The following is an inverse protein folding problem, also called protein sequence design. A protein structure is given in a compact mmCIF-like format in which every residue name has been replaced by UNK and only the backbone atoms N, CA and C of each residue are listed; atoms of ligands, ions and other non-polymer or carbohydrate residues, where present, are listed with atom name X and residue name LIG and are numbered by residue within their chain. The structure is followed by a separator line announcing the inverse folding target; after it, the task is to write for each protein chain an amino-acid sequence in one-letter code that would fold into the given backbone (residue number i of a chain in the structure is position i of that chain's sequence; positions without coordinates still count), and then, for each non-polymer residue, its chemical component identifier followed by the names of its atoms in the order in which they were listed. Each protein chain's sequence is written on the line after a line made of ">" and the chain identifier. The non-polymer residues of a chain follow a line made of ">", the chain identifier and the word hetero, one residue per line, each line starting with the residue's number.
data_IF_380251030747
#
_entry.id   IF_380251030747
#
_cell.length_a   1.000
_cell.length_b   1.000
_cell.length_c   1.000
_cell.angle_alpha   90.00
_cell.angle_beta   90.00
_cell.angle_gamma   90.00
#
_symmetry.space_group_name_H-M   'P 1'
#
loop_
_entity.id
_entity.type
_entity.pdbx_description
1 polymer ?
#
# COMPACT_ATOMS: atom_id res chain seq x y z
N UNK A 1 -27.66 36.11 -9.37
CA UNK A 1 -28.02 34.28 -8.95
C UNK A 1 -28.12 33.11 -9.67
N UNK A 2 -26.92 32.77 -10.13
CA UNK A 2 -27.08 31.38 -10.74
C UNK A 2 -27.78 30.40 -10.07
N UNK A 3 -29.29 30.32 -10.55
CA UNK A 3 -30.14 29.10 -10.40
C UNK A 3 -29.25 27.49 -10.86
N UNK A 4 -28.43 27.44 -10.43
CA UNK A 4 -28.24 25.78 -10.35
C UNK A 4 -29.10 24.74 -10.43
N UNK A 5 -29.78 23.68 -12.01
CA UNK A 5 -30.41 22.95 -11.29
C UNK A 5 -30.37 21.60 -10.66
N UNK A 6 -31.73 21.23 -10.30
CA UNK A 6 -31.22 19.72 -9.16
C UNK A 6 -30.75 19.04 -10.64
N UNK A 7 -29.22 18.18 -9.75
CA UNK A 7 -29.07 17.30 -10.28
C UNK A 7 -29.82 15.92 -10.82
N UNK A 8 -29.96 15.30 -11.83
CA UNK A 8 -30.52 14.22 -12.54
C UNK A 8 -30.52 13.35 -11.60
N UNK A 9 -30.73 12.04 -10.91
CA UNK A 9 -30.69 10.97 -10.38
C UNK A 9 -29.69 9.81 -11.19
N UNK A 10 -29.98 9.97 -12.45
CA UNK A 10 -28.87 9.03 -13.57
C UNK A 10 -27.76 9.38 -13.54
N UNK A 11 -27.74 11.03 -13.48
CA UNK A 11 -26.21 11.54 -13.18
C UNK A 11 -25.45 11.38 -11.99
N UNK A 12 -25.81 11.77 -11.22
CA UNK A 12 -25.52 11.66 -9.60
C UNK A 12 -24.55 9.64 -10.12
N UNK A 13 -25.70 8.67 -10.06
CA UNK A 13 -25.67 7.51 -10.20
C UNK A 13 -24.27 6.74 -10.96
N UNK A 14 -24.84 7.50 -12.21
CA UNK A 14 -23.38 6.93 -13.10
C UNK A 14 -21.74 7.66 -12.74
N UNK A 15 -21.95 8.94 -12.20
CA UNK A 15 -20.80 9.12 -11.86
C UNK A 15 -20.20 8.66 -10.27
N UNK A 16 -20.76 7.96 -9.69
CA UNK A 16 -20.60 7.67 -7.97
C UNK A 16 -19.92 6.47 -8.95
N UNK A 17 -20.74 5.19 -9.57
CA UNK A 17 -20.26 4.19 -10.11
C UNK A 17 -19.07 4.08 -10.98
N UNK A 18 -18.95 5.14 -12.09
CA UNK A 18 -17.35 5.61 -12.45
C UNK A 18 -16.88 5.66 -11.13
N UNK A 19 -16.75 6.63 -10.23
CA UNK A 19 -15.98 7.07 -8.89
C UNK A 19 -15.38 5.87 -8.36
N UNK A 20 -16.53 4.76 -7.89
CA UNK A 20 -16.29 3.60 -7.24
C UNK A 20 -15.62 2.65 -7.79
N UNK A 21 -15.75 2.48 -9.35
CA UNK A 21 -15.42 1.11 -10.17
C UNK A 21 -13.58 1.77 -10.03
N UNK A 22 -13.43 3.03 -10.23
CA UNK A 22 -12.27 3.62 -10.86
C UNK A 22 -11.07 3.83 -9.23
N UNK A 23 -11.45 3.97 -8.10
CA UNK A 23 -11.20 3.95 -7.00
C UNK A 23 -10.91 2.42 -6.40
N UNK A 24 -11.88 1.65 -6.90
CA UNK A 24 -11.62 -0.04 -6.51
C UNK A 24 -10.69 -0.33 -7.32
N UNK A 25 -10.61 -0.39 -8.41
CA UNK A 25 -9.07 -0.34 -9.26
C UNK A 25 -7.71 0.15 -8.85
N UNK A 26 -8.37 1.39 -7.97
CA UNK A 26 -7.03 2.56 -7.57
C UNK A 26 -6.93 1.17 -6.15
N UNK A 27 -7.58 0.86 -5.86
CA UNK A 27 -7.10 0.22 -4.33
C UNK A 27 -6.28 -0.58 -4.16
N UNK A 28 -6.73 -1.59 -5.19
CA UNK A 28 -6.19 -3.08 -6.13
C UNK A 28 -4.63 -2.71 -5.91
N UNK A 29 -4.07 -1.72 -6.50
CA UNK A 29 -2.99 -1.39 -6.51
C UNK A 29 -2.08 -1.57 -5.41
N UNK A 30 -2.85 -0.72 -3.96
CA UNK A 30 -2.71 -0.97 -2.83
C UNK A 30 -2.44 -2.23 -1.99
N UNK A 31 -3.49 -3.19 -2.34
CA UNK A 31 -3.20 -4.61 -1.71
C UNK A 31 -2.20 -5.21 -1.35
N UNK A 32 -0.89 -5.06 -2.76
CA UNK A 32 0.43 -5.59 -1.96
C UNK A 32 1.21 -5.00 -0.96
N UNK A 33 0.92 -3.68 -0.69
CA UNK A 33 1.25 -3.02 0.83
C UNK A 33 0.69 -3.59 2.06
N UNK A 34 -0.86 -3.38 2.27
CA UNK A 34 -1.44 -4.08 3.38
C UNK A 34 -1.75 -5.24 3.79
N UNK A 35 -2.33 -6.20 2.49
CA UNK A 35 -2.66 -7.44 2.50
C UNK A 35 -3.11 -8.07 3.99
N UNK A 36 -5.07 -7.21 4.01
CA UNK A 36 -4.59 -7.29 5.51
C UNK A 36 -6.34 -7.07 5.44
N UNK A 37 -7.06 -7.85 6.44
CA UNK A 37 -8.85 -7.63 6.37
C UNK A 37 -9.03 -6.27 6.31
N UNK A 38 -8.82 -5.72 7.53
CA UNK A 38 -8.84 -4.30 8.21
C UNK A 38 -8.45 -3.11 6.55
N UNK A 39 -7.65 -3.27 6.14
CA UNK A 39 -7.73 -2.47 4.84
C UNK A 39 -8.93 -2.57 4.11
N UNK A 40 -9.36 -3.92 3.30
CA UNK A 40 -10.54 -4.03 2.74
C UNK A 40 -11.53 -2.87 3.22
N UNK A 41 -12.05 -3.50 4.65
CA UNK A 41 -12.87 -2.43 5.48
C UNK A 41 -12.63 -1.11 5.30
N UNK A 42 -11.83 -0.94 5.39
CA UNK A 42 -10.83 0.98 5.60
C UNK A 42 -11.18 1.31 4.00
N UNK A 43 -11.17 0.62 3.30
CA UNK A 43 -11.57 0.83 1.76
C UNK A 43 -13.21 1.03 1.59
N UNK A 44 -13.71 0.33 1.66
CA UNK A 44 -14.98 -0.11 1.89
C UNK A 44 -15.80 1.26 2.43
N UNK A 45 -15.45 1.30 3.92
CA UNK A 45 -16.63 2.48 5.00
C UNK A 45 -16.17 3.40 4.31
N UNK A 46 -14.73 3.92 3.94
CA UNK A 46 -14.50 5.30 3.39
C UNK A 46 -14.62 5.98 2.21
N UNK A 47 -15.02 4.90 1.20
CA UNK A 47 -16.13 5.11 -0.05
C UNK A 47 -17.14 5.47 0.45
N UNK A 48 -17.82 4.75 0.94
CA UNK A 48 -19.16 5.16 1.57
C UNK A 48 -19.60 6.32 2.05
N UNK A 49 -18.84 6.93 3.05
CA UNK A 49 -18.71 7.88 3.60
C UNK A 49 -18.35 8.97 2.97
N UNK A 50 -17.29 8.76 2.54
CA UNK A 50 -16.74 10.44 1.37
C UNK A 50 -17.63 10.23 0.13
N UNK A 51 -18.95 9.45 -0.05
CA UNK A 51 -19.80 9.21 -1.15
C UNK A 51 -20.83 10.13 -0.33
N UNK A 52 -21.58 9.98 0.96
CA UNK A 52 -22.53 10.36 1.39
C UNK A 52 -21.98 12.11 1.62
N UNK A 53 -21.00 12.30 2.20
CA UNK A 53 -20.17 14.03 2.45
C UNK A 53 -20.35 14.68 0.97
N UNK A 54 -19.85 14.14 -0.31
CA UNK A 54 -19.85 14.90 -1.54
C UNK A 54 -21.76 14.90 -1.69
N UNK A 55 -22.07 13.97 -1.68
CA UNK A 55 -24.00 13.44 -2.05
C UNK A 55 -24.68 15.19 -1.43
N UNK A 56 -24.05 14.68 -0.03
CA UNK A 56 -25.05 15.58 0.97
C UNK A 56 -24.68 17.50 0.73
N UNK A 57 -23.19 17.13 0.65
CA UNK A 57 -22.71 18.67 0.13
C UNK A 57 -23.01 18.97 -0.96
N UNK A 58 -23.36 18.10 -2.15
CA UNK A 58 -23.74 18.63 -3.57
C UNK A 58 -25.30 18.76 -3.37
N UNK A 59 -26.73 18.25 -2.75
CA UNK A 59 -27.82 18.30 -2.06
C UNK A 59 -28.49 19.14 -1.57
N UNK A 60 -27.48 19.80 -0.74
CA UNK A 60 -27.77 21.48 0.38
C UNK A 60 -26.56 22.39 -0.16
N UNK A 61 -25.73 22.19 -1.00
CA UNK A 61 -25.17 23.16 -1.61
C UNK A 61 -23.75 23.83 -0.40
N UNK A 62 -23.51 22.85 0.42
CA UNK A 62 -22.45 23.25 1.07
C UNK A 62 -20.98 24.37 0.26
N UNK A 63 -20.68 25.04 1.35
CA UNK A 63 -19.19 25.52 0.60
C UNK A 63 -18.29 24.58 1.15
N UNK A 64 -17.15 24.84 0.15
CA UNK A 64 -15.95 24.07 -0.01
C UNK A 64 -15.60 23.86 1.83
N UNK A 65 -15.77 24.76 1.98
CA UNK A 65 -14.83 25.11 3.80
C UNK A 65 -16.06 23.52 4.91
N UNK A 66 -17.56 23.99 4.33
CA UNK A 66 -18.29 23.23 5.07
C UNK A 66 -17.87 21.39 4.84
N UNK A 67 -17.74 21.57 3.16
CA UNK A 67 -17.04 19.96 3.29
C UNK A 67 -15.85 19.14 3.22
N UNK A 68 -14.96 20.40 3.28
CA UNK A 68 -13.93 19.93 4.50
C UNK A 68 -13.97 19.84 5.73
N UNK A 69 -14.75 20.68 6.48
CA UNK A 69 -14.77 20.74 8.29
C UNK A 69 -15.31 19.06 8.58
N UNK A 70 -16.71 19.01 7.47
CA UNK A 70 -17.60 17.25 7.52
C UNK A 70 -16.50 16.18 7.45
N UNK A 71 -15.47 16.78 6.33
CA UNK A 71 -14.55 15.54 5.92
C UNK A 71 -13.46 15.54 7.24
N UNK A 72 -13.39 16.48 7.63
CA UNK A 72 -12.36 16.34 9.06
C UNK A 72 -13.06 15.72 10.05
N UNK A 73 -14.23 16.46 10.57
CA UNK A 73 -15.19 15.88 11.40
C UNK A 73 -15.17 14.03 11.02
N UNK A 74 -15.73 13.87 10.06
CA UNK A 74 -15.63 12.01 9.15
C UNK A 74 -14.45 11.68 9.38
N UNK A 75 -13.15 11.83 9.51
CA UNK A 75 -11.93 11.51 9.70
C UNK A 75 -11.91 11.25 10.83
N UNK A 76 -11.90 11.88 12.04
CA UNK A 76 -11.62 11.52 13.38
C UNK A 76 -13.08 10.89 13.86
N UNK A 77 -13.90 10.76 13.19
CA UNK A 77 -15.03 10.07 13.44
C UNK A 77 -14.86 8.57 13.38
N UNK A 78 -14.42 8.38 11.95
CA UNK A 78 -14.14 6.92 11.56
C UNK A 78 -12.45 6.61 11.79
N UNK A 79 -11.93 7.44 11.58
CA UNK A 79 -10.31 6.95 11.51
C UNK A 79 -9.36 6.33 12.81
N UNK A 80 -9.70 6.57 13.80
CA UNK A 80 -8.94 5.58 14.94
C UNK A 80 -9.70 4.00 14.45
N UNK A 81 -11.26 3.77 14.74
CA UNK A 81 -11.61 2.46 14.31
C UNK A 81 -10.91 1.56 13.10
N UNK A 82 -11.23 2.72 11.88
CA UNK A 82 -10.11 2.23 10.67
C UNK A 82 -8.72 2.12 10.68
N UNK A 83 -8.17 2.60 10.89
CA UNK A 83 -6.49 3.13 10.52
C UNK A 83 -5.57 2.65 11.97
N UNK A 84 -6.29 2.48 12.99
CA UNK A 84 -5.96 2.55 14.43
C UNK A 84 -6.84 1.53 14.85
N UNK A 85 -7.04 0.23 14.62
CA UNK A 85 -7.93 -0.82 15.64
C UNK A 85 -7.69 -1.05 16.42
N UNK A 86 -6.53 -1.18 16.91
CA UNK A 86 -5.90 -1.58 18.93
C UNK A 86 -6.00 -0.67 19.30
N UNK A 87 -6.44 0.91 18.94
CA UNK A 87 -6.97 1.93 19.89
C UNK A 87 -7.95 2.37 20.33
N UNK A 88 -9.64 1.49 19.31
CA UNK A 88 -10.57 1.53 19.26
C UNK A 88 -11.27 1.16 20.76
N UNK A 89 -12.26 1.65 21.36
CA UNK A 89 -13.09 1.04 22.25
C UNK A 89 -13.72 0.15 21.69
N UNK A 90 -14.14 -0.71 22.18
CA UNK A 90 -15.25 -1.84 21.70
C UNK A 90 -14.57 -2.09 20.44
N UNK A 91 -13.22 -1.81 19.81
CA UNK A 91 -13.42 -1.24 18.21
C UNK A 91 -14.40 -0.73 17.33
N UNK A 92 -14.96 0.14 17.86
CA UNK A 92 -15.73 0.75 17.21
C UNK A 92 -15.52 2.59 17.66
N UNK A 93 -15.73 2.82 18.74
CA UNK A 93 -15.20 4.19 19.40
C UNK A 93 -14.10 4.66 19.10
N UNK A 94 -14.09 5.79 18.83
CA UNK A 94 -12.59 6.58 19.03
C UNK A 94 -12.43 6.83 20.81
N UNK A 95 -11.04 6.60 21.00
CA UNK A 95 -10.49 7.04 22.47
C UNK A 95 -9.45 8.38 21.48
N UNK A 96 -8.91 9.35 23.09
CA UNK A 96 -8.17 10.28 22.78
C UNK A 96 -6.86 9.98 22.79
N UNK A 97 -6.71 8.81 22.83
CA UNK A 97 -5.39 8.47 22.29
C UNK A 97 -5.19 8.50 21.17
N UNK A 98 -6.71 7.42 20.71
CA UNK A 98 -6.23 7.17 19.11
C UNK A 98 -6.38 8.20 18.54
N UNK A 99 -6.81 9.71 18.88
CA UNK A 99 -7.37 10.27 18.03
C UNK A 99 -5.36 11.71 17.90
N UNK A 100 -5.16 11.38 19.16
CA UNK A 100 -3.47 12.35 19.15
C UNK A 100 -2.47 11.14 17.81
N UNK A 101 -2.87 9.83 18.01
CA UNK A 101 -2.21 8.37 17.16
C UNK A 101 -2.49 9.06 15.82
N UNK A 102 -3.72 8.72 15.76
CA UNK A 102 -4.19 9.76 13.80
C UNK A 102 -3.88 10.21 13.48
N UNK A 103 -3.76 11.88 14.27
CA UNK A 103 -3.38 13.54 14.01
C UNK A 103 -1.70 13.24 13.42
N UNK A 104 -1.34 12.60 14.72
CA UNK A 104 0.29 12.12 14.09
C UNK A 104 0.93 11.27 13.13
N UNK A 105 0.12 10.09 12.67
CA UNK A 105 0.22 9.30 11.75
C UNK A 105 -0.34 10.12 9.84
N UNK A 106 -1.02 10.68 10.37
CA UNK A 106 -0.96 11.68 8.76
C UNK A 106 0.07 12.11 8.85
N UNK A 107 0.63 12.44 9.53
CA UNK A 107 2.39 13.56 9.47
C UNK A 107 3.13 12.41 9.41
N UNK A 108 3.16 11.17 9.97
CA UNK A 108 4.46 10.59 9.95
C UNK A 108 4.89 9.16 9.78
N UNK A 109 3.14 8.50 9.42
CA UNK A 109 2.84 7.26 9.12
C UNK A 109 3.18 7.10 7.39
N UNK A 110 3.82 8.11 6.53
CA UNK A 110 3.72 7.88 5.42
C UNK A 110 5.60 7.62 5.24
N UNK A 111 6.12 8.38 6.14
CA UNK A 111 7.71 8.43 6.30
C UNK A 111 7.73 6.68 6.60
N UNK A 112 7.45 5.72 7.89
CA UNK A 112 7.52 4.78 8.30
C UNK A 112 7.06 4.09 7.13
N UNK A 113 5.75 3.84 6.17
CA UNK A 113 4.90 2.90 4.85
C UNK A 113 6.52 2.99 4.42
N UNK A 114 7.18 3.98 3.84
CA UNK A 114 8.54 3.94 2.82
C UNK A 114 9.86 3.22 3.64
N UNK A 115 9.94 3.06 5.03
CA UNK A 115 10.76 2.38 5.70
C UNK A 115 10.86 1.26 6.09
N UNK A 116 9.43 0.63 6.05
CA UNK A 116 8.75 -0.59 6.90
C UNK A 116 8.76 -1.72 5.36
N UNK A 117 9.07 -3.15 5.67
CA UNK A 117 9.10 -4.04 4.38
C UNK A 117 7.29 -4.27 4.00
N UNK A 118 6.66 -4.59 3.17
CA UNK A 118 5.86 -4.83 2.48
C UNK A 118 5.34 -6.70 3.08
N UNK A 119 4.74 -7.05 3.46
CA UNK A 119 3.14 -6.02 3.81
C UNK A 119 3.68 -5.42 4.82
N UNK A 120 2.77 -4.49 5.42
CA UNK A 120 2.52 -3.80 6.61
C UNK A 120 1.39 -4.17 7.44
N UNK A 121 0.44 -4.65 6.75
CA UNK A 121 -0.65 -5.62 7.68
C UNK A 121 -1.80 -4.41 7.91
N UNK A 122 -2.29 -4.65 9.20
CA UNK A 122 -2.22 -3.88 10.38
C UNK A 122 -1.58 -3.20 11.21
N UNK A 123 -0.82 -2.89 11.10
CA UNK A 123 0.27 -2.36 12.41
C UNK A 123 0.41 -1.07 12.55
N UNK A 124 -0.06 -0.61 13.87
CA UNK A 124 -0.07 0.80 14.64
C UNK A 124 -0.82 1.78 13.54
N UNK A 125 -0.41 2.94 13.22
CA UNK A 125 -1.12 3.93 12.09
C UNK A 125 -0.91 3.63 11.02
N UNK A 126 -0.32 2.67 10.27
CA UNK A 126 0.39 2.35 9.14
C UNK A 126 -1.40 2.53 7.78
N UNK A 127 -2.09 2.37 8.42
CA UNK A 127 -3.70 2.20 7.55
C UNK A 127 -3.96 3.84 7.08
N UNK A 128 -3.66 4.79 7.91
CA UNK A 128 -3.91 6.14 7.85
C UNK A 128 -3.42 6.86 6.64
N UNK A 129 -2.40 6.74 5.93
CA UNK A 129 -2.05 6.87 4.85
C UNK A 129 -3.10 6.81 3.60
N UNK A 130 -3.50 5.33 3.83
CA UNK A 130 -4.60 4.72 3.09
C UNK A 130 -5.99 5.67 3.02
N UNK A 131 -6.32 5.47 4.30
CA UNK A 131 -7.41 6.55 4.45
C UNK A 131 -7.46 7.63 4.46
N UNK A 132 -6.58 8.28 4.40
CA UNK A 132 -5.97 10.11 3.55
C UNK A 132 -6.67 10.17 2.51
N UNK A 133 -5.96 9.27 1.07
CA UNK A 133 -6.20 8.90 -0.08
C UNK A 133 -7.19 8.34 -0.46
N UNK A 134 -7.87 7.55 0.37
CA UNK A 134 -9.29 6.93 -0.23
C UNK A 134 -10.23 8.26 0.01
N UNK A 135 -10.03 8.76 1.24
CA UNK A 135 -11.32 9.29 1.80
C UNK A 135 -11.13 11.18 0.98
N UNK A 136 -9.52 11.43 0.38
CA UNK A 136 -9.51 12.45 -0.14
C UNK A 136 -10.07 12.22 -2.04
N UNK A 137 -9.59 10.80 -2.50
CA UNK A 137 -9.96 10.62 -3.59
C UNK A 137 -11.92 10.45 -4.07
N UNK A 138 -12.40 10.05 -2.57
CA UNK A 138 -13.92 9.79 -2.60
C UNK A 138 -14.78 11.56 -2.23
N UNK A 139 -13.92 12.34 -1.39
CA UNK A 139 -15.22 13.14 -0.82
C UNK A 139 -14.36 13.94 -2.14
N UNK A 140 -13.21 14.40 -2.77
CA UNK A 140 -12.87 15.28 -3.84
C UNK A 140 -13.32 15.27 -5.33
N UNK A 141 -13.48 13.69 -5.63
CA UNK A 141 -13.35 13.05 -7.21
C UNK A 141 -14.79 13.54 -7.04
N UNK A 142 -15.94 12.88 -5.92
CA UNK A 142 -17.12 12.85 -6.43
C UNK A 142 -18.06 14.12 -6.10
N UNK A 143 -17.31 15.01 -5.28
CA UNK A 143 -17.62 16.51 -5.54
C UNK A 143 -17.75 16.89 -6.59
N UNK A 144 -16.30 17.19 -6.72
CA UNK A 144 -15.76 17.82 -8.15
C UNK A 144 -16.46 17.05 -9.38
N UNK A 145 -16.85 15.74 -9.96
CA UNK A 145 -17.75 15.65 -11.03
C UNK A 145 -19.39 15.91 -11.20
N UNK A 146 -19.47 16.29 -9.57
CA UNK A 146 -21.31 16.48 -9.45
C UNK A 146 -21.79 18.20 -9.25
N UNK A 147 -20.03 18.47 -9.50
CA UNK A 147 -20.22 20.18 -8.67
C UNK A 147 -19.18 21.57 -9.65
N UNK A 148 -18.35 20.72 -10.16
CA UNK A 148 -17.65 21.68 -10.71
C UNK A 148 -18.03 21.78 -12.07
N UNK A 149 -17.79 22.89 -13.15
CA UNK A 149 -17.67 23.15 -14.25
C UNK A 149 -17.18 22.47 -15.39
N UNK A 150 -15.88 21.60 -14.60
CA UNK A 150 -15.41 20.71 -15.15
C UNK A 150 -15.45 19.00 -14.56
N UNK A 151 -16.43 18.63 -14.73
CA UNK A 151 -16.87 17.80 -13.58
C UNK A 151 -15.44 16.48 -13.83
N UNK A 152 -15.28 16.43 -15.02
CA UNK A 152 -14.22 15.13 -15.39
C UNK A 152 -13.32 15.41 -14.90
N UNK A 153 -12.44 16.13 -14.26
CA UNK A 153 -11.63 16.63 -13.55
C UNK A 153 -11.88 15.65 -12.16
N UNK A 154 -12.70 15.35 -11.60
CA UNK A 154 -12.95 14.23 -10.68
C UNK A 154 -12.42 12.60 -11.12
N UNK A 155 -11.58 12.66 -11.81
CA UNK A 155 -11.22 11.16 -12.57
C UNK A 155 -9.65 11.37 -12.07
N UNK A 156 -9.29 12.90 -11.42
CA UNK A 156 -8.01 12.73 -11.31
C UNK A 156 -7.49 11.97 -9.60
N UNK A 157 -8.99 12.36 -8.86
CA UNK A 157 -8.82 11.62 -7.80
C UNK A 157 -8.15 9.60 -7.29
N UNK A 158 -8.94 9.18 -8.28
CA UNK A 158 -8.83 8.07 -8.81
C UNK A 158 -7.21 7.32 -9.58
N UNK A 159 -7.13 8.07 -10.34
CA UNK A 159 -5.60 8.26 -11.23
C UNK A 159 -4.78 8.64 -10.12
N UNK A 160 -4.84 9.55 -8.97
CA UNK A 160 -3.73 10.09 -8.08
C UNK A 160 -3.59 8.86 -7.09
N UNK A 161 -4.68 8.78 -6.81
CA UNK A 161 -5.01 6.64 -5.56
C UNK A 161 -3.98 5.94 -6.51
N UNK A 162 -4.33 5.51 -8.02
CA UNK A 162 -3.29 4.52 -7.94
C UNK A 162 -1.94 4.84 -8.23
N UNK A 163 -1.10 6.10 -8.36
CA UNK A 163 -0.14 6.60 -8.68
C UNK A 163 0.94 6.32 -7.14
N UNK A 164 -0.39 6.94 -6.08
CA UNK A 164 0.22 6.90 -4.84
C UNK A 164 0.54 4.73 -4.03
N UNK A 165 -0.32 4.23 -5.00
CA UNK A 165 -0.49 2.94 -5.17
C UNK A 165 0.98 2.42 -5.76
N UNK A 166 1.32 2.75 -6.64
CA UNK A 166 2.17 2.72 -7.72
C UNK A 166 3.61 3.01 -7.10
N UNK A 167 3.88 4.10 -6.24
CA UNK A 167 5.05 4.65 -5.67
C UNK A 167 5.05 4.45 -4.31
N UNK A 168 4.26 3.58 -3.26
CA UNK A 168 4.66 2.89 -1.93
C UNK A 168 4.11 1.86 -2.69
N UNK A 169 4.07 0.89 -3.21
CA UNK A 169 4.01 -0.20 -3.70
C UNK A 169 5.24 -1.13 -4.07
N UNK A 170 5.22 -2.73 -4.16
CA UNK A 170 6.20 -3.30 -4.18
C UNK A 170 6.78 -3.21 -5.40
N UNK A 171 8.61 -3.37 -5.56
CA UNK A 171 9.33 -3.28 -7.20
C UNK A 171 8.37 -4.37 -7.93
N UNK A 172 7.95 -5.28 -7.79
CA UNK A 172 7.00 -6.47 -8.47
C UNK A 172 5.74 -6.07 -8.84
N UNK A 173 5.20 -5.89 -9.70
CA UNK A 173 3.68 -5.88 -9.50
C UNK A 173 2.91 -7.28 -10.37
N UNK A 174 1.99 -7.58 -9.70
CA UNK A 174 1.39 -8.96 -10.09
C UNK A 174 0.53 -8.71 -11.05
N UNK A 175 -0.46 -7.68 -11.51
CA UNK A 175 -1.27 -7.01 -13.07
C UNK A 175 -0.87 -5.77 -13.44
N UNK A 176 0.56 -5.41 -13.85
CA UNK A 176 0.29 -4.14 -14.01
C UNK A 176 -0.19 -3.34 -15.39
N UNK A 177 -0.60 -4.70 -16.37
CA UNK A 177 -1.22 -4.05 -17.51
C UNK A 177 -2.57 -4.43 -17.16
N UNK A 178 -3.22 -4.94 -16.27
CA UNK A 178 -4.63 -5.29 -16.09
C UNK A 178 -5.01 -4.27 -15.37
N UNK A 179 -4.33 -3.61 -14.57
CA UNK A 179 -4.80 -2.71 -13.53
C UNK A 179 -4.56 -1.29 -14.65
N UNK A 180 -3.61 -0.91 -14.92
CA UNK A 180 -3.56 0.40 -15.69
C UNK A 180 -4.79 0.00 -16.79
N UNK A 181 -4.74 -0.56 -17.54
CA UNK A 181 -5.65 -0.49 -18.80
C UNK A 181 -7.07 -0.40 -18.27
N UNK A 182 -7.38 -1.23 -16.92
CA UNK A 182 -8.90 -1.35 -16.28
C UNK A 182 -8.95 0.17 -15.95
N UNK A 183 -8.29 0.74 -14.90
CA UNK A 183 -8.25 1.92 -14.99
C UNK A 183 -8.35 3.19 -16.06
N UNK A 184 -7.73 3.33 -17.29
CA UNK A 184 -7.62 3.98 -17.92
C UNK A 184 -9.09 3.40 -18.82
N UNK A 185 -9.45 2.56 -19.00
CA UNK A 185 -10.74 2.42 -19.84
C UNK A 185 -11.51 2.76 -18.89
N UNK A 186 -12.28 2.63 -17.47
CA UNK A 186 -12.75 3.22 -16.69
C UNK A 186 -12.88 4.95 -16.85
N UNK A 187 -11.59 5.54 -16.93
CA UNK A 187 -11.84 7.02 -16.97
C UNK A 187 -12.45 7.59 -18.07
N UNK A 188 -11.59 7.03 -19.17
CA UNK A 188 -12.05 6.96 -20.38
C UNK A 188 -13.86 7.30 -20.51
N UNK A 189 -14.25 6.03 -20.45
CA UNK A 189 -15.69 5.83 -20.14
C UNK A 189 -15.98 6.83 -19.62
N UNK A 190 -15.86 7.36 -18.19
CA UNK A 190 -16.20 8.44 -17.48
C UNK A 190 -15.95 9.60 -18.23
N UNK A 191 -15.23 9.87 -18.71
CA UNK A 191 -15.15 10.97 -19.43
C UNK A 191 -15.97 11.60 -20.87
N UNK A 192 -15.72 10.09 -21.23
CA UNK A 192 -16.75 10.51 -22.64
C UNK A 192 -18.06 10.54 -22.15
N UNK A 193 -18.79 10.02 -21.35
CA UNK A 193 -20.58 9.66 -20.48
C UNK A 193 -20.37 11.36 -20.03
N UNK A 194 -19.69 11.81 -19.37
CA UNK A 194 -19.73 12.95 -19.10
C UNK A 194 -19.28 14.35 -19.98
N UNK A 195 -19.05 13.83 -21.19
CA UNK A 195 -19.02 14.98 -22.19
C UNK A 195 -20.20 14.87 -23.35
N UNK A 196 -20.78 13.07 -23.26
CA UNK A 196 -21.96 13.19 -23.64
C UNK A 196 -23.01 13.64 -22.92
N UNK A 197 -23.49 13.48 -21.96
CA UNK A 197 -24.04 13.96 -21.03
C UNK A 197 -24.68 15.50 -20.73
N UNK A 198 -23.44 16.43 -20.71
CA UNK A 198 -23.50 17.85 -20.97
C UNK A 198 -23.66 18.12 -22.14
N UNK A 199 -23.48 17.63 -23.51
CA UNK A 199 -23.50 18.01 -25.11
C UNK A 199 -25.21 17.76 -24.73
N UNK A 200 -25.58 16.92 -24.61
CA UNK A 200 -27.31 16.26 -24.75
C UNK A 200 -28.20 17.56 -23.95
N UNK A 201 -27.58 17.62 -22.59
CA UNK A 201 -28.51 18.89 -21.51
C UNK A 201 -28.31 20.36 -22.73
N UNK A 202 -27.12 20.76 -22.92
CA UNK A 202 -27.15 22.03 -24.26
C UNK A 202 -27.79 22.30 -25.29
N UNK A 203 -27.96 21.07 -25.65
CA UNK A 203 -29.01 20.57 -27.16
C UNK A 203 -30.35 20.89 -26.55
N UNK A 204 -30.82 20.29 -25.77
CA UNK A 204 -32.30 20.30 -25.06
C UNK A 204 -32.56 21.50 -24.47
N UNK A 205 -31.50 22.28 -23.79
CA UNK A 205 -31.53 23.62 -23.52
C UNK A 205 -32.39 24.50 -24.82
N UNK A 206 -31.31 23.97 -26.13
CA UNK A 206 -31.50 24.67 -27.03
C UNK A 206 -32.53 24.74 -27.95
N UNK A 207 -33.01 23.37 -27.65
CA UNK A 207 -34.40 23.12 -28.62
C UNK A 207 -35.58 23.44 -28.14
N UNK A 208 -35.34 23.69 -26.37
CA UNK A 208 -36.40 24.09 -25.66
C UNK A 208 -36.74 25.85 -25.96
N UNK A 209 -35.91 26.20 -26.16
CA UNK A 209 -35.51 27.49 -26.55
C UNK A 209 -36.43 27.50 -28.18
N UNK A 210 -35.27 27.24 -28.75
CA UNK A 210 -35.61 27.13 -29.83
C UNK A 210 -37.80 26.48 -30.07
N UNK A 211 -38.15 26.21 -29.63
CA UNK A 211 -39.61 25.33 -29.72
C UNK A 211 -40.75 26.34 -29.26
N UNK A 212 -40.11 27.45 -28.11
CA UNK A 212 -40.72 28.50 -27.49
C UNK A 212 -40.86 29.27 -28.80
N UNK A 213 -40.40 29.86 -29.62
CA UNK A 213 -40.07 30.90 -30.69
C UNK A 213 -40.61 30.86 -31.91
N UNK A 214 -40.02 29.22 -32.66
CA UNK A 214 -41.00 28.73 -33.99
C UNK A 214 -41.05 26.83 -33.50
N UNK A 215 -42.72 26.94 -33.73
CA UNK A 215 -43.53 25.48 -33.77
C UNK A 215 -42.79 24.93 -35.10
N UNK A 216 -41.62 24.57 -35.07
CA UNK A 216 -40.84 23.92 -36.32
C UNK A 216 -40.17 22.91 -35.19
N UNK A 217 -40.36 21.06 -35.34
CA UNK A 217 -39.52 20.09 -34.91
C UNK A 217 -37.89 20.10 -35.44
N UNK A 218 -36.83 20.62 -35.50
CA UNK A 218 -35.62 20.13 -35.45
C UNK A 218 -34.97 18.87 -35.73
N UNK A 219 -36.07 17.73 -36.56
CA UNK A 219 -35.31 16.74 -36.80
C UNK A 219 -33.92 16.73 -36.53
N UNK A 220 -33.16 16.64 -35.27
CA UNK A 220 -32.00 15.60 -34.90
C UNK A 220 -32.05 14.60 -34.32
N UNK A 221 -32.58 13.27 -34.66
CA UNK A 221 -32.59 12.20 -34.16
C UNK A 221 -31.46 10.97 -34.68
N UNK A 222 -30.97 11.51 -36.00
CA UNK A 222 -29.87 10.56 -36.29
C UNK A 222 -28.73 10.79 -35.90
N UNK A 223 -28.32 12.40 -35.36
CA UNK A 223 -27.22 12.47 -34.80
C UNK A 223 -27.05 11.79 -33.43
N UNK A 224 -28.09 11.37 -32.53
CA UNK A 224 -28.11 11.31 -30.91
C UNK A 224 -27.74 9.63 -30.93
N UNK A 225 -27.20 9.10 -31.94
CA UNK A 225 -26.80 7.68 -31.49
C UNK A 225 -25.05 7.40 -32.02
N UNK A 226 -25.12 8.09 -33.24
CA UNK A 226 -24.01 8.58 -33.90
C UNK A 226 -22.53 8.86 -32.86
N UNK A 227 -23.23 9.47 -32.19
CA UNK A 227 -22.09 10.91 -31.76
C UNK A 227 -21.32 10.16 -30.48
N UNK A 228 -22.02 9.40 -29.67
CA UNK A 228 -21.99 8.68 -28.52
C UNK A 228 -21.10 7.56 -28.99
N UNK A 229 -21.43 6.75 -29.78
CA UNK A 229 -20.20 5.91 -30.79
C UNK A 229 -19.42 6.15 -30.84
N UNK A 230 -19.09 7.84 -31.56
CA UNK A 230 -17.95 8.21 -31.57
C UNK A 230 -16.64 8.68 -30.31
N UNK A 231 -17.51 9.03 -29.86
CA UNK A 231 -16.99 9.25 -28.23
C UNK A 231 -16.31 8.01 -27.61
N UNK A 232 -17.18 6.73 -27.65
CA UNK A 232 -16.86 5.36 -27.52
C UNK A 232 -16.07 4.37 -28.23
N UNK A 233 -16.04 4.99 -29.30
CA UNK A 233 -15.10 4.22 -30.29
C UNK A 233 -13.40 5.33 -29.89
N UNK A 234 -13.69 6.35 -30.04
CA UNK A 234 -12.39 7.02 -29.78
C UNK A 234 -11.59 6.67 -28.15
N UNK A 235 -12.56 6.34 -27.29
CA UNK A 235 -12.21 5.85 -26.14
C UNK A 235 -11.20 4.31 -26.42
N UNK A 236 -12.07 3.19 -27.30
CA UNK A 236 -11.52 1.85 -27.71
C UNK A 236 -10.77 2.08 -28.07
N UNK A 237 -10.38 3.03 -29.53
CA UNK A 237 -9.25 3.15 -29.96
C UNK A 237 -7.88 3.70 -29.05
N UNK A 238 -8.04 5.27 -28.33
CA UNK A 238 -7.17 5.17 -27.82
C UNK A 238 -6.84 3.88 -26.48
N UNK A 239 -7.19 2.82 -26.08
CA UNK A 239 -7.31 2.18 -25.16
C UNK A 239 -6.75 0.50 -26.42
N UNK A 240 -7.03 0.46 -27.35
CA UNK A 240 -6.59 -0.14 -28.43
C UNK A 240 -5.20 0.17 -28.92
N UNK A 241 -4.62 1.59 -28.60
CA UNK A 241 -3.33 1.89 -29.20
C UNK A 241 -2.28 2.07 -27.55
N UNK A 242 -3.04 2.23 -26.64
CA UNK A 242 -2.13 1.95 -25.13
C UNK A 242 -2.22 0.55 -25.17
N UNK A 243 -3.12 -0.30 -25.09
CA UNK A 243 -2.58 -1.57 -25.51
C UNK A 243 -1.56 -2.04 -25.84
N UNK A 244 -1.71 -1.92 -27.61
CA UNK A 244 -1.10 -2.58 -28.43
C UNK A 244 0.33 -1.64 -28.14
N UNK A 245 0.86 -0.40 -27.78
CA UNK A 245 2.00 0.47 -27.65
C UNK A 245 2.48 -0.59 -26.13
N UNK A 246 1.89 -0.38 -25.50
CA UNK A 246 2.13 -1.09 -23.76
C UNK A 246 2.88 -2.79 -24.28
N UNK A 247 2.33 -3.36 -24.93
CA UNK A 247 2.70 -4.99 -25.30
C UNK A 247 4.20 -5.00 -26.49
N UNK A 248 3.91 -3.67 -27.07
CA UNK A 248 5.18 -3.33 -28.08
C UNK A 248 6.12 -2.90 -27.27
N UNK A 249 6.07 -2.35 -26.33
CA UNK A 249 7.14 -2.07 -25.75
C UNK A 249 8.07 -3.27 -24.86
N UNK A 250 6.88 -3.44 -24.10
CA UNK A 250 7.13 -4.97 -23.54
C UNK A 250 7.81 -5.75 -23.95
N UNK A 251 7.56 -6.08 -25.36
CA UNK A 251 8.10 -7.28 -26.21
C UNK A 251 9.11 -6.89 -26.87
N UNK A 252 10.05 -5.66 -27.01
CA UNK A 252 10.62 -5.03 -27.87
C UNK A 252 11.65 -3.73 -26.74
N UNK A 253 11.23 -3.67 -25.72
CA UNK A 253 12.33 -3.05 -25.07
C UNK A 253 11.94 -3.51 -23.29
N UNK A 254 11.68 -4.40 -23.48
CA UNK A 254 12.17 -5.40 -21.91
C UNK A 254 12.82 -4.21 -20.87
N UNK A 255 12.26 -4.25 -19.67
CA UNK A 255 12.27 -3.21 -19.03
C UNK A 255 13.55 -3.58 -18.38
N UNK A 256 15.09 -3.68 -18.54
CA UNK A 256 15.86 -3.62 -18.32
C UNK A 256 16.44 -3.50 -16.89
N UNK A 257 15.24 -2.70 -16.12
CA UNK A 257 15.72 -1.53 -14.94
C UNK A 257 14.53 -2.05 -14.06
N UNK A 258 14.77 -2.80 -12.65
CA UNK A 258 13.96 -2.87 -11.39
C UNK A 258 12.96 -1.40 -11.13
N UNK A 259 12.01 -1.69 -11.51
CA UNK A 259 11.28 -0.29 -10.84
C UNK A 259 11.32 0.81 -9.71
N UNK A 260 11.54 1.95 -9.89
CA UNK A 260 12.23 2.65 -9.11
C UNK A 260 10.85 3.01 -8.27
N UNK A 261 10.89 2.61 -7.23
CA UNK A 261 10.04 3.39 -5.90
C UNK A 261 10.79 4.01 -4.95
N UNK A 262 9.58 4.61 -4.03
CA UNK A 262 9.94 5.82 -3.04
C UNK A 262 10.92 5.38 -1.60
N UNK A 263 10.33 3.79 -1.34
CA UNK A 263 11.76 3.02 -0.74
C UNK A 263 12.78 2.95 -1.49
N UNK A 264 12.78 2.96 -2.51
CA UNK A 264 14.83 2.45 -2.81
C UNK A 264 15.36 2.90 -3.06
N UNK A 265 15.15 4.46 -2.67
CA UNK A 265 16.15 5.74 -2.37
C UNK A 265 15.83 6.33 -0.56
N UNK A 266 15.42 5.84 0.26
CA UNK A 266 15.72 5.89 1.66
C UNK A 266 16.60 5.03 2.43
N UNK A 267 17.89 4.83 2.78
CA UNK A 267 19.03 3.98 3.43
C UNK A 267 17.82 3.23 4.24
N UNK A 268 18.21 1.74 4.48
CA UNK A 268 17.92 0.62 5.06
C UNK A 268 18.61 0.49 6.29
N UNK A 269 18.10 0.93 7.67
CA UNK A 269 18.55 1.31 8.95
C UNK A 269 19.97 0.15 9.58
N UNK A 270 19.64 -1.59 8.43
CA UNK A 270 20.76 -2.36 8.65
C UNK A 270 21.00 -2.91 7.00
N UNK A 271 21.92 -2.27 6.88
CA UNK A 271 23.15 -3.17 5.91
C UNK A 271 23.53 -4.12 6.06
N UNK A 272 22.93 -5.13 5.37
CA UNK A 272 24.21 -6.84 6.13
C UNK A 272 25.17 -6.90 5.31
N UNK A 273 25.70 -6.31 4.31
CA UNK A 273 26.97 -5.88 3.48
C UNK A 273 27.85 -5.18 4.13
N UNK A 274 27.60 -4.06 4.97
CA UNK A 274 28.61 -3.50 5.64
C UNK A 274 28.87 -4.06 6.85
N UNK A 275 29.19 -5.72 7.03
CA UNK A 275 29.08 -6.87 7.84
C UNK A 275 30.51 -7.76 6.98
N UNK A 276 31.20 -8.32 7.83
CA UNK A 276 31.62 -9.65 7.64
C UNK A 276 30.51 -10.54 7.30
N UNK A 277 31.21 -11.15 6.20
CA UNK A 277 30.48 -12.77 5.75
C UNK A 277 29.95 -13.55 7.02
N UNK A 278 28.93 -13.91 6.87
CA UNK A 278 28.65 -14.97 8.27
C UNK A 278 29.45 -15.96 8.02
N UNK A 279 29.93 -16.86 6.27
CA UNK A 279 30.72 -17.76 6.57
C UNK A 279 32.44 -17.29 6.80
N UNK A 280 33.03 -16.49 6.91
CA UNK A 280 34.17 -15.99 7.22
C UNK A 280 34.46 -15.90 8.80
N UNK A 281 32.84 -15.72 9.17
CA UNK A 281 32.99 -15.86 11.13
C UNK A 281 32.68 -17.10 11.28
N UNK A 282 32.00 -17.96 10.54
CA UNK A 282 31.88 -19.44 11.21
C UNK A 282 33.31 -20.51 11.07
N UNK A 283 33.84 -20.07 9.47
CA UNK A 283 35.45 -20.52 9.28
C UNK A 283 36.47 -19.93 10.82
N UNK A 284 36.29 -18.92 10.72
CA UNK A 284 36.88 -18.21 12.44
C UNK A 284 36.57 -19.45 13.40
N UNK A 285 35.75 -19.99 13.45
CA UNK A 285 35.05 -20.97 14.72
C UNK A 285 36.10 -22.20 14.31
N UNK A 286 36.24 -22.44 13.17
CA UNK A 286 37.21 -24.12 13.05
C UNK A 286 38.28 -23.89 13.53
N UNK A 287 38.86 -22.70 13.50
CA UNK A 287 40.19 -22.57 13.21
C UNK A 287 41.31 -23.62 15.17
N UNK A 288 42.24 -23.73 14.99
CA UNK A 288 42.96 -24.63 16.12
C UNK A 288 42.95 -23.37 17.09
N UNK A 289 42.72 -24.09 18.40
CA UNK A 289 42.37 -23.15 19.82
C UNK A 289 40.95 -22.33 20.08
N UNK A 290 40.13 -22.03 18.66
CA UNK A 290 38.73 -21.75 19.28
C UNK A 290 37.74 -22.77 18.99
N UNK A 291 37.99 -24.22 18.04
CA UNK A 291 37.17 -25.04 17.92
C UNK A 291 36.61 -25.87 18.58
N UNK A 292 37.51 -25.66 19.93
CA UNK A 292 37.36 -26.41 21.09
C UNK A 292 35.73 -25.61 22.26
N UNK A 293 35.83 -24.29 22.18
CA UNK A 293 35.17 -23.42 22.79
C UNK A 293 33.60 -23.35 22.16
N UNK A 294 33.20 -23.22 23.73
CA UNK A 294 31.81 -23.25 23.39
C UNK A 294 31.03 -21.98 23.17
N UNK A 295 30.53 -22.33 21.53
CA UNK A 295 30.07 -21.02 21.05
C UNK A 295 28.21 -20.78 21.83
N UNK A 296 27.55 -22.15 21.52
CA UNK A 296 26.38 -21.87 22.05
C UNK A 296 25.73 -22.63 22.68
N UNK A 297 25.34 -22.59 23.71
CA UNK A 297 24.35 -23.83 24.52
C UNK A 297 22.89 -23.09 24.42
N UNK A 298 22.16 -24.73 24.08
CA UNK A 298 20.91 -24.58 23.55
C UNK A 298 20.26 -25.84 24.06
N UNK A 299 18.75 -25.32 24.57
CA UNK A 299 17.93 -26.24 25.31
C UNK A 299 16.68 -25.77 24.57
N UNK A 300 15.80 -27.10 24.74
CA UNK A 300 14.79 -27.38 23.51
C UNK A 300 15.09 -27.99 22.07
N UNK A 301 16.09 -27.88 21.42
CA UNK A 301 16.08 -27.72 20.33
C UNK A 301 15.95 -29.66 19.97
N UNK A 302 14.82 -30.10 19.58
CA UNK A 302 14.47 -31.10 18.97
C UNK A 302 15.92 -32.22 18.21
N UNK A 303 15.88 -33.66 18.55
CA UNK A 303 16.79 -34.02 17.86
C UNK A 303 16.92 -34.05 16.43
N UNK A 304 17.90 -34.02 15.88
CA UNK A 304 18.47 -33.49 14.73
C UNK A 304 17.64 -32.18 13.88
N UNK A 305 17.34 -31.21 14.83
CA UNK A 305 16.98 -29.85 14.04
C UNK A 305 18.59 -29.38 14.45
N UNK A 306 18.37 -27.82 13.05
CA UNK A 306 19.61 -27.25 12.63
C UNK A 306 19.23 -26.17 13.20
N UNK A 307 20.59 -25.46 13.65
CA UNK A 307 20.45 -24.07 13.94
C UNK A 307 21.01 -23.16 12.78
N UNK A 308 20.43 -22.39 12.18
CA UNK A 308 20.62 -21.29 11.58
C UNK A 308 21.04 -20.14 11.92
N UNK A 309 22.45 -19.89 11.40
CA UNK A 309 23.47 -18.48 11.39
C UNK A 309 23.06 -17.51 10.87
N UNK A 310 23.00 -17.79 9.08
CA UNK A 310 22.37 -16.56 8.46
C UNK A 310 22.35 -17.71 7.04
N UNK A 311 21.13 -17.22 6.10
CA UNK A 311 20.75 -17.72 4.59
C UNK A 311 22.43 -16.53 3.77
N UNK A 312 22.82 -17.20 3.05
CA UNK A 312 23.57 -16.57 1.89
C UNK A 312 23.32 -17.25 0.79
N UNK A 313 22.90 -16.26 -0.01
CA UNK A 313 22.30 -16.21 -1.33
C UNK A 313 22.68 -15.45 -2.34
N UNK A 314 24.33 -14.89 -1.90
CA UNK A 314 24.80 -14.10 -3.22
C UNK A 314 25.89 -14.22 -3.45
N UNK A 315 26.75 -14.37 -4.64
CA UNK A 315 28.38 -14.75 -4.22
C UNK A 315 28.75 -13.76 -5.82
N UNK A 316 29.95 -13.09 -5.68
CA UNK A 316 30.62 -12.43 -6.37
C UNK A 316 31.68 -12.43 -7.28
N UNK A 317 31.61 -14.37 -6.83
CA UNK A 317 33.52 -14.65 -7.20
C UNK A 317 33.84 -15.24 -6.33
N UNK A 318 33.90 -14.58 -4.98
CA UNK A 318 34.83 -14.76 -3.77
C UNK A 318 34.53 -14.49 -2.82
N UNK A 319 33.30 -14.09 -2.35
CA UNK A 319 32.78 -14.12 -1.12
C UNK A 319 30.91 -14.69 -1.41
N UNK A 320 31.04 -15.75 -0.33
CA UNK A 320 29.11 -15.71 -0.30
C UNK A 320 28.88 -14.75 0.77
N UNK A 321 27.75 -13.62 0.45
CA UNK A 321 26.92 -12.74 1.44
C UNK A 321 25.46 -13.40 1.12
N UNK A 322 24.90 -12.33 2.36
CA UNK A 322 23.43 -11.89 2.38
C UNK A 322 23.02 -10.87 1.65
N UNK A 323 22.65 -11.23 0.75
CA UNK A 323 22.18 -10.14 -0.18
C UNK A 323 23.09 -9.49 -1.51
N UNK A 324 22.88 -8.89 -2.18
CA UNK A 324 23.52 -8.65 -2.97
C UNK A 324 23.15 -6.83 -3.97
N UNK A 325 24.00 -6.13 -4.27
CA UNK A 325 23.64 -4.73 -5.18
C UNK A 325 23.16 -5.12 -6.26
N UNK A 326 23.70 -6.53 -6.94
CA UNK A 326 23.13 -6.11 -8.17
C UNK A 326 21.66 -6.85 -8.52
N UNK A 327 21.24 -7.78 -7.33
CA UNK A 327 19.84 -8.39 -7.39
C UNK A 327 19.07 -8.02 -5.87
N UNK A 328 17.74 -7.89 -6.62
CA UNK A 328 17.15 -7.20 -5.47
C UNK A 328 16.45 -8.72 -4.56
N UNK A 329 17.41 -8.91 -3.98
CA UNK A 329 17.28 -10.36 -2.90
C UNK A 329 16.32 -10.13 -1.70
N UNK A 330 15.94 -11.66 -1.51
CA UNK A 330 15.03 -11.55 0.15
C UNK A 330 15.84 -11.62 0.70
N UNK A 331 16.98 -12.29 0.92
CA UNK A 331 17.76 -11.96 2.22
C UNK A 331 18.38 -10.60 2.56
N UNK A 332 18.45 -9.01 1.59
CA UNK A 332 18.94 -8.40 1.92
C UNK A 332 18.12 -7.28 2.96
N UNK A 333 16.87 -7.52 2.39
CA UNK A 333 16.04 -6.93 3.62
C UNK A 333 15.11 -7.40 4.73
N UNK A 334 16.13 -6.34 5.96
CA UNK A 334 16.15 -6.66 7.17
C UNK A 334 14.92 -5.45 8.12
N UNK A 335 14.14 -5.87 8.53
CA UNK A 335 13.20 -5.26 9.65
C UNK A 335 13.49 -5.23 10.88
N UNK A 336 13.48 -3.91 11.47
CA UNK A 336 13.09 -4.16 12.69
C UNK A 336 11.79 -4.03 13.54
N UNK A 337 11.98 -5.48 14.43
CA UNK A 337 10.29 -6.17 14.92
C UNK A 337 10.78 -6.18 16.15
N UNK A 338 9.53 -5.64 16.89
CA UNK A 338 9.32 -5.12 18.27
C UNK A 338 9.64 -6.68 18.96
N UNK A 339 8.90 -7.79 18.48
CA UNK A 339 8.31 -9.27 19.00
C UNK A 339 7.45 -10.50 18.82
N UNK A 340 7.41 -10.28 17.70
CA UNK A 340 5.88 -11.64 16.84
C UNK A 340 5.92 -11.32 15.53
N UNK A 341 6.06 -12.17 14.89
CA UNK A 341 5.88 -12.45 13.56
C UNK A 341 4.22 -13.64 13.49
N UNK A 342 3.64 -13.55 12.81
CA UNK A 342 2.51 -14.61 12.50
C UNK A 342 3.03 -15.27 11.55
N UNK A 343 3.34 -16.65 12.08
CA UNK A 343 3.65 -17.77 11.49
C UNK A 343 2.20 -18.83 11.09
N UNK A 344 0.94 -18.38 11.20
CA UNK A 344 0.42 -19.43 11.24
C UNK A 344 0.12 -20.21 9.89
N UNK A 345 0.57 -20.11 8.66
CA UNK A 345 0.13 -20.34 7.77
C UNK A 345 1.73 -21.49 7.38
N UNK A 346 2.39 -21.29 8.16
CA UNK A 346 4.03 -22.08 8.38
C UNK A 346 3.68 -23.77 8.35
N UNK A 347 3.49 -24.45 7.92
CA UNK A 347 3.18 -25.89 8.08
C UNK A 347 4.49 -26.42 8.94
N UNK A 348 4.29 -26.73 10.51
CA UNK A 348 5.57 -27.46 11.31
C UNK A 348 5.06 -27.40 13.04
N UNK A 349 5.55 -27.90 13.76
CA UNK A 349 5.00 -27.80 14.95
C UNK A 349 6.10 -26.87 15.81
N UNK A 350 5.35 -26.00 16.63
CA UNK A 350 5.94 -24.73 17.17
C UNK A 350 7.23 -24.94 18.35
N UNK A 351 8.12 -24.65 18.15
CA UNK A 351 9.15 -25.38 19.83
C UNK A 351 9.67 -24.09 19.81
N UNK A 352 10.06 -24.04 21.59
CA UNK A 352 10.57 -22.91 22.50
C UNK A 352 11.72 -24.03 22.99
N UNK A 353 12.58 -23.15 22.26
CA UNK A 353 14.29 -22.58 22.49
C UNK A 353 15.02 -21.93 23.53
N UNK A 354 16.06 -22.37 24.21
CA UNK A 354 16.66 -21.02 25.18
C UNK A 354 17.45 -21.20 24.54
N UNK A 355 18.60 -19.60 24.26
CA UNK A 355 19.80 -19.74 23.68
C UNK A 355 20.88 -19.22 24.36
N UNK A 356 21.84 -19.87 25.10
CA UNK A 356 22.44 -18.91 25.96
C UNK A 356 24.23 -19.10 25.08
N UNK A 357 24.27 -17.64 24.63
CA UNK A 357 25.83 -16.90 24.25
C UNK A 357 26.92 -17.47 24.44
N UNK A 358 28.22 -18.06 24.09
CA UNK A 358 28.93 -18.30 25.19
C UNK A 358 30.17 -17.27 24.26
N UNK A 359 30.98 -17.96 23.33
CA UNK A 359 32.19 -17.24 22.81
C UNK A 359 31.40 -17.17 21.17
N UNK A 360 30.24 -17.05 20.91
CA UNK A 360 29.87 -16.62 20.05
C UNK A 360 30.02 -15.00 19.63
N UNK A 361 30.43 -14.63 18.82
CA UNK A 361 30.49 -12.95 18.75
C UNK A 361 30.08 -12.69 17.37
N UNK A 362 29.11 -12.11 17.15
CA UNK A 362 28.76 -11.48 15.68
C UNK A 362 27.06 -10.81 15.75
N UNK A 363 27.09 -9.79 14.52
CA UNK A 363 25.97 -9.16 14.35
C UNK A 363 24.41 -10.34 14.10
N UNK A 364 24.99 -11.36 14.01
CA UNK A 364 23.96 -12.47 13.42
C UNK A 364 23.31 -13.42 14.84
N UNK A 365 21.87 -13.14 14.46
CA UNK A 365 21.02 -14.43 15.97
C UNK A 365 20.60 -15.74 15.04
N UNK A 366 21.51 -16.59 15.78
CA UNK A 366 21.30 -17.81 15.55
C UNK A 366 19.44 -18.18 15.25
N UNK A 367 18.90 -19.36 14.54
CA UNK A 367 17.49 -19.12 14.51
C UNK A 367 16.96 -20.70 14.56
N UNK A 368 16.11 -21.14 14.74
CA UNK A 368 15.81 -22.07 14.09
C UNK A 368 14.46 -22.35 13.34
N UNK A 369 14.02 -23.23 12.46
CA UNK A 369 12.75 -22.90 11.22
C UNK A 369 12.42 -21.70 11.41
N UNK A 370 11.19 -21.53 11.04
CA UNK A 370 10.57 -20.20 11.11
C UNK A 370 10.47 -19.38 12.31
N UNK A 371 10.76 -18.46 12.14
CA UNK A 371 10.75 -17.57 13.72
C UNK A 371 9.26 -17.04 14.21
N UNK A 372 9.06 -16.93 15.46
CA UNK A 372 7.68 -16.55 15.51
C UNK A 372 7.80 -15.44 16.56
N UNK A 373 8.43 -15.15 17.80
CA UNK A 373 9.03 -14.61 18.83
C UNK A 373 10.42 -14.83 19.15
N UNK A 374 10.80 -13.51 19.72
CA UNK A 374 12.01 -13.29 20.38
C UNK A 374 11.97 -13.01 21.87
N UNK A 375 12.33 -13.15 22.95
CA UNK A 375 12.79 -12.73 24.00
C UNK A 375 14.25 -12.22 24.41
N UNK A 376 15.08 -11.44 24.55
CA UNK A 376 16.27 -11.43 25.37
C UNK A 376 16.27 -11.27 26.63
N UNK A 377 17.35 -11.70 27.58
CA UNK A 377 17.19 -12.09 28.79
C UNK A 377 18.50 -11.50 29.19
N UNK A 378 18.86 -10.55 30.12
CA UNK A 378 19.80 -10.51 30.95
C UNK A 378 20.09 -8.73 31.08
N UNK A 379 20.95 -7.95 31.03
CA UNK A 379 21.64 -6.95 31.65
C UNK A 379 21.43 -6.21 30.21
N UNK A 380 21.69 -7.25 29.19
CA UNK A 380 21.59 -5.92 27.63
C UNK A 380 20.61 -6.36 27.41
N UNK A 381 19.62 -6.70 27.34
CA UNK A 381 18.32 -7.26 26.70
C UNK A 381 17.62 -5.87 26.26
N UNK A 382 17.74 -5.06 26.95
CA UNK A 382 16.52 -4.25 26.19
C UNK A 382 17.23 -3.77 24.87
N UNK A 383 18.41 -3.09 25.12
CA UNK A 383 19.20 -2.67 23.67
C UNK A 383 19.71 -3.63 22.75
N UNK A 384 19.52 -5.30 22.81
CA UNK A 384 19.90 -6.20 21.72
C UNK A 384 18.04 -6.07 21.38
N UNK A 385 17.24 -5.85 22.11
CA UNK A 385 15.59 -5.56 21.16
C UNK A 385 15.63 -4.71 20.84
N UNK A 386 15.88 -3.87 21.09
CA UNK A 386 16.22 -2.52 20.40
C UNK A 386 17.17 -1.95 19.09
N UNK A 387 18.11 -2.98 18.74
CA UNK A 387 18.76 -3.47 17.97
C UNK A 387 18.48 -4.52 16.88
N UNK A 388 17.27 -5.61 17.17
CA UNK A 388 17.18 -6.49 16.75
C UNK A 388 16.45 -6.10 15.00
N UNK A 389 16.94 -6.96 14.10
CA UNK A 389 16.27 -7.02 12.86
C UNK A 389 15.97 -8.48 12.50
N UNK A 390 15.16 -8.75 11.17
CA UNK A 390 14.93 -10.15 11.04
C UNK A 390 13.88 -9.74 9.77
N UNK A 391 15.05 -11.00 8.79
CA UNK A 391 14.24 -11.06 7.66
C UNK A 391 13.45 -12.45 7.35
N UNK A 392 12.13 -12.43 6.99
CA UNK A 392 11.31 -13.40 7.31
C UNK A 392 11.63 -14.15 6.07
N UNK A 393 11.73 -13.91 4.71
CA UNK A 393 12.02 -14.73 3.64
C UNK A 393 13.24 -15.81 3.59
N UNK A 394 14.08 -14.86 4.34
CA UNK A 394 15.59 -15.87 4.01
C UNK A 394 15.65 -16.59 5.49
N UNK A 395 14.79 -16.18 6.60
CA UNK A 395 15.01 -16.39 7.93
C UNK A 395 16.29 -16.39 8.98
N UNK A 396 16.68 -15.43 8.38
CA UNK A 396 17.83 -14.76 9.20
C UNK A 396 17.26 -13.36 10.10
N UNK A 397 18.19 -13.48 11.41
CA UNK A 397 18.40 -12.77 12.45
C UNK A 397 19.36 -11.80 12.33
N UNK A 398 19.09 -10.24 12.77
CA UNK A 398 20.58 -9.98 13.37
C UNK A 398 20.21 -8.85 14.11
N UNK A 399 21.32 -8.29 15.26
CA UNK A 399 21.19 -7.57 16.42
C UNK A 399 22.44 -6.96 15.59
N UNK A 400 22.38 -5.46 15.47
CA UNK A 400 23.37 -4.21 15.53
C UNK A 400 24.29 -4.18 16.64
N UNK A 401 23.83 -4.48 18.18
CA UNK A 401 24.66 -4.14 18.89
C UNK A 401 25.61 -5.17 19.29
N UNK A 402 25.26 -6.53 18.26
CA UNK A 402 26.36 -7.89 18.56
C UNK A 402 25.78 -8.51 19.80
N UNK A 403 26.13 -9.63 19.43
CA UNK A 403 25.58 -10.82 20.94
C UNK A 403 27.34 -11.15 21.19
N UNK A 404 27.37 -11.06 22.27
CA UNK A 404 28.37 -11.00 23.99
C UNK A 404 28.27 -12.01 24.45
N UNK A 405 29.00 -12.93 25.13
CA UNK A 405 29.56 -13.73 25.78
C UNK A 405 27.94 -13.59 27.28
N UNK A 406 27.37 -14.61 27.32
CA UNK A 406 26.26 -14.71 29.01
C UNK A 406 25.08 -14.00 28.01
N UNK A 407 24.78 -13.15 27.07
CA UNK A 407 23.74 -12.61 26.20
C UNK A 407 22.70 -14.19 26.62
N UNK A 408 21.29 -13.83 26.64
CA UNK A 408 20.55 -15.21 26.42
C UNK A 408 19.21 -14.41 25.47
N UNK A 409 18.65 -15.77 24.73
CA UNK A 409 17.73 -15.82 24.17
C UNK A 409 16.17 -16.45 24.48
N UNK A 410 15.18 -16.27 24.07
CA UNK A 410 14.22 -17.22 24.08
C UNK A 410 12.84 -17.29 22.86
#
# INVERSE_FOLDING_TARGET
>A
MSTRRPLTVSFVVANTTMLWLATAIASVELWPVYQSLPFVLLVIVTVIVGTLIAMVGARFRWSSLIVLLVTLAAYFAIGVPLAVPSRALFGVLPTLDGLAELASGTALSWKQLVTITLPVGSYQSLLVPALVLVLATTVVGLSTALRARWGELGALGPILLFIAGILFGPTTANWPLQLSLGLLGVVLIWIAWQRWYRRREQVRLLAAQGAATEGRPLESVADRRFMGARSLIGAALIMVLAAGSSVAAALYLPPTTTRQVIRTAIEQPFDPRAYPSPLSGFRRYEEPGVADSTMLSVLGLPTGGRIRIATLDSYDGIVYAVGSESVSSESGSFTRVPYTFDQSATKGAPVSLTVTVGDYSGVWVPTVGKFESIAFVGGDATALRDSFYYNDASGTAAVVKHLSSGDAYT
#
